data_IF_898197791816
#
_entry.id   IF_898197791816
#
_cell.length_a   1.000
_cell.length_b   1.000
_cell.length_c   1.000
_cell.angle_alpha   90.00
_cell.angle_beta   90.00
_cell.angle_gamma   90.00
#
_symmetry.space_group_name_H-M   'P 1'
#
loop_
_entity.id
_entity.type
_entity.pdbx_description
1 polymer ?
#
# COMPACT_ATOMS: atom_id res chain seq x y z
N UNK A 1 11.86 5.38 -29.36
CA UNK A 1 10.65 5.82 -28.18
C UNK A 1 10.44 4.25 -27.67
N UNK A 2 10.29 4.31 -26.03
CA UNK A 2 10.32 3.04 -25.14
C UNK A 2 8.90 2.36 -25.39
N UNK A 3 8.28 1.37 -26.60
CA UNK A 3 7.55 1.09 -26.69
C UNK A 3 6.95 0.28 -25.26
N UNK A 4 7.11 -0.25 -24.41
CA UNK A 4 6.96 -0.93 -23.15
C UNK A 4 6.16 0.18 -22.02
N UNK A 5 6.87 1.43 -22.16
CA UNK A 5 6.32 2.89 -21.47
C UNK A 5 5.02 3.14 -21.43
N UNK A 6 5.12 3.52 -23.06
CA UNK A 6 4.12 3.90 -23.82
C UNK A 6 2.92 3.11 -23.97
N UNK A 7 2.96 1.76 -23.79
CA UNK A 7 1.54 0.93 -23.39
C UNK A 7 1.46 1.54 -21.91
N UNK A 8 2.42 1.05 -21.22
CA UNK A 8 2.09 1.21 -19.77
C UNK A 8 1.58 2.44 -19.23
N UNK A 9 1.97 3.70 -19.73
CA UNK A 9 1.18 5.01 -19.61
C UNK A 9 -0.13 4.89 -19.99
N UNK A 10 -0.55 4.33 -21.21
CA UNK A 10 -1.57 3.98 -22.02
C UNK A 10 -2.58 3.15 -20.63
N UNK A 11 -2.21 2.13 -20.46
CA UNK A 11 -2.75 0.89 -19.55
C UNK A 11 -3.26 1.55 -18.08
N UNK A 12 -2.42 2.50 -17.55
CA UNK A 12 -2.55 3.95 -16.28
C UNK A 12 -3.57 4.59 -16.71
N UNK A 13 -3.88 5.41 -17.75
CA UNK A 13 -4.95 6.48 -18.09
C UNK A 13 -6.07 5.67 -18.36
N UNK A 14 -6.16 4.24 -18.95
CA UNK A 14 -7.55 3.54 -18.87
C UNK A 14 -8.24 2.72 -17.60
N UNK A 15 -7.06 2.70 -17.25
CA UNK A 15 -7.26 1.82 -15.61
C UNK A 15 -7.55 3.08 -14.76
N UNK A 16 -6.60 3.89 -14.64
CA UNK A 16 -7.33 5.14 -13.43
C UNK A 16 -9.02 5.88 -14.22
N UNK A 17 -8.89 5.42 -15.56
CA UNK A 17 -10.50 6.21 -15.84
C UNK A 17 -11.80 4.74 -15.56
N UNK A 18 -11.21 3.90 -15.85
CA UNK A 18 -12.52 2.69 -16.38
C UNK A 18 -12.65 1.52 -14.77
N UNK A 19 -11.25 1.58 -14.14
CA UNK A 19 -11.01 0.56 -13.38
C UNK A 19 -10.17 -1.12 -14.34
N UNK A 20 -10.34 -2.02 -13.34
CA UNK A 20 -10.10 -3.59 -13.74
C UNK A 20 -10.96 -3.89 -15.12
N UNK A 21 -12.05 -4.05 -14.51
CA UNK A 21 -13.13 -4.97 -14.87
C UNK A 21 -13.65 -4.41 -16.64
N UNK A 22 -13.54 -2.86 -16.56
CA UNK A 22 -14.03 -2.39 -17.39
C UNK A 22 -13.10 -2.18 -18.71
N UNK A 23 -12.08 -2.51 -18.15
CA UNK A 23 -10.40 -2.29 -19.07
C UNK A 23 -10.68 -3.75 -19.96
N UNK A 24 -10.41 -3.23 -21.26
CA UNK A 24 -9.67 -4.44 -22.10
C UNK A 24 -8.13 -4.47 -23.10
N UNK A 25 -7.56 -5.48 -23.34
CA UNK A 25 -6.26 -4.93 -23.93
C UNK A 25 -6.19 -4.31 -25.04
N UNK A 26 -7.13 -4.73 -25.87
CA UNK A 26 -7.69 -4.04 -27.21
C UNK A 26 -8.21 -2.17 -27.01
N UNK A 27 -8.70 -1.95 -26.06
CA UNK A 27 -8.80 -0.47 -25.28
C UNK A 27 -7.83 0.35 -25.04
N UNK A 28 -6.61 -0.08 -24.28
CA UNK A 28 -5.11 -0.38 -24.09
C UNK A 28 -4.38 0.05 -24.84
N UNK A 29 -4.53 -0.66 -25.86
CA UNK A 29 -3.86 -0.58 -27.14
C UNK A 29 -4.13 0.69 -28.14
N UNK A 30 -5.45 0.41 -28.07
CA UNK A 30 -5.89 1.46 -29.19
C UNK A 30 -5.58 3.07 -28.73
N UNK A 31 -5.71 3.14 -26.71
CA UNK A 31 -5.31 4.29 -26.59
C UNK A 31 -3.72 4.44 -26.60
N UNK A 32 -2.71 3.45 -26.56
CA UNK A 32 -1.57 3.41 -27.01
C UNK A 32 -1.01 3.81 -28.36
N UNK A 33 -2.07 3.88 -29.30
CA UNK A 33 -1.96 3.86 -30.86
C UNK A 33 -0.84 2.50 -31.06
N UNK A 34 -1.34 1.97 -30.67
CA UNK A 34 -0.45 0.99 -31.07
C UNK A 34 -1.77 -0.49 -31.73
N UNK A 35 -0.65 -1.74 -32.35
CA UNK A 35 -1.44 -2.89 -32.68
C UNK A 35 -1.58 -3.93 -32.13
N UNK A 36 -3.23 -4.73 -31.49
CA UNK A 36 -3.37 -5.51 -30.64
C UNK A 36 -2.06 -6.78 -30.09
N UNK A 37 -1.42 -7.04 -31.23
CA UNK A 37 -0.10 -7.94 -31.50
C UNK A 37 1.12 -7.63 -30.89
N UNK A 38 0.96 -6.05 -30.80
CA UNK A 38 2.32 -5.73 -30.35
C UNK A 38 1.96 -5.85 -28.48
N UNK A 39 0.87 -6.07 -28.20
CA UNK A 39 0.88 -6.42 -26.49
C UNK A 39 1.33 -7.02 -26.05
N UNK A 40 1.31 -8.56 -26.99
CA UNK A 40 1.85 -9.85 -26.44
C UNK A 40 3.40 -9.98 -26.19
N UNK A 41 4.21 -8.85 -27.09
CA UNK A 41 5.46 -8.61 -27.02
C UNK A 41 5.75 -8.36 -25.60
N UNK A 42 5.24 -7.85 -24.83
CA UNK A 42 5.65 -6.52 -23.37
C UNK A 42 4.93 -7.74 -22.26
N UNK A 43 3.76 -8.18 -22.71
CA UNK A 43 2.93 -8.53 -21.50
C UNK A 43 2.14 -9.67 -22.08
N UNK A 44 1.68 -10.64 -20.75
CA UNK A 44 1.07 -11.69 -21.52
C UNK A 44 -0.07 -11.94 -21.50
N UNK A 45 -0.23 -11.19 -20.37
CA UNK A 45 -2.22 -10.81 -20.15
C UNK A 45 -1.95 -9.15 -19.09
N UNK A 46 -3.50 -9.03 -19.59
CA UNK A 46 -4.46 -8.44 -18.39
C UNK A 46 -4.08 -7.56 -17.14
N UNK A 47 -4.14 -9.17 -16.33
CA UNK A 47 -3.82 -9.28 -15.32
C UNK A 47 -2.12 -8.81 -15.04
N UNK A 48 -0.86 -9.26 -15.72
CA UNK A 48 0.13 -8.53 -16.07
C UNK A 48 0.68 -7.09 -15.79
N UNK A 49 -0.25 -6.38 -16.90
CA UNK A 49 -0.16 -5.23 -16.78
C UNK A 49 -0.67 -4.57 -16.26
N UNK A 50 -1.96 -4.94 -15.67
CA UNK A 50 -2.59 -3.96 -14.53
C UNK A 50 -1.75 -4.54 -13.08
N UNK A 51 -1.09 -5.77 -12.98
CA UNK A 51 -0.32 -5.46 -11.93
C UNK A 51 1.23 -4.72 -11.88
N UNK A 52 1.76 -4.47 -12.88
CA UNK A 52 2.66 -3.79 -12.98
C UNK A 52 2.09 -2.14 -13.09
N UNK A 53 0.72 -1.73 -13.18
CA UNK A 53 0.45 -0.47 -13.26
C UNK A 53 0.28 -0.32 -12.00
N UNK A 54 -0.96 -0.98 -11.22
CA UNK A 54 -0.73 -1.14 -9.45
C UNK A 54 0.74 -0.82 -8.69
N UNK A 55 1.57 -1.71 -8.91
CA UNK A 55 3.01 -1.38 -8.42
C UNK A 55 2.97 -0.15 -8.70
N UNK A 56 3.55 0.30 -9.17
CA UNK A 56 3.33 1.94 -10.09
C UNK A 56 3.11 2.73 -9.18
N UNK A 57 1.26 3.26 -9.21
CA UNK A 57 0.34 3.92 -8.73
C UNK A 57 0.37 3.50 -6.76
N UNK A 58 0.67 2.20 -6.40
CA UNK A 58 1.04 2.44 -5.37
C UNK A 58 2.04 3.05 -4.44
N UNK A 59 3.38 2.10 -5.54
CA UNK A 59 4.69 3.38 -4.92
C UNK A 59 4.58 5.01 -5.00
N UNK A 60 3.54 5.25 -6.34
CA UNK A 60 3.12 6.85 -6.36
C UNK A 60 2.40 7.54 -4.95
N UNK A 61 1.84 6.89 -4.51
CA UNK A 61 0.71 7.19 -3.41
C UNK A 61 1.69 7.14 -2.70
N UNK A 62 1.79 6.18 -2.26
CA UNK A 62 2.96 6.07 -0.81
C UNK A 62 3.72 7.14 -0.50
N UNK A 63 4.72 7.32 -1.71
CA UNK A 63 5.44 8.73 -1.59
C UNK A 63 4.99 9.62 -1.55
N UNK A 64 3.93 10.16 -2.20
CA UNK A 64 2.84 10.99 -1.66
C UNK A 64 2.61 11.52 -0.17
N UNK A 65 2.39 10.15 0.69
CA UNK A 65 2.35 9.91 2.03
C UNK A 65 2.88 10.34 2.70
N UNK A 66 4.80 10.15 2.06
CA UNK A 66 6.43 10.32 2.94
C UNK A 66 6.18 11.47 2.84
N UNK A 67 5.93 11.99 2.09
CA UNK A 67 5.64 13.81 1.68
C UNK A 67 5.53 14.75 2.53
N UNK A 68 3.74 14.59 2.50
CA UNK A 68 2.80 14.94 3.00
C UNK A 68 2.46 14.38 4.66
N UNK A 69 3.07 14.05 5.20
CA UNK A 69 2.88 13.89 7.26
C UNK A 69 3.86 14.90 7.80
N UNK A 70 3.81 14.96 8.77
CA UNK A 70 4.89 15.52 9.51
C UNK A 70 5.41 14.07 10.21
N UNK A 71 6.78 13.53 10.18
CA UNK A 71 6.90 12.72 10.49
C UNK A 71 7.60 13.07 11.94
N UNK A 72 7.74 13.85 12.41
CA UNK A 72 8.57 14.14 13.59
C UNK A 72 8.04 15.24 14.35
N UNK A 73 6.12 15.35 14.19
CA UNK A 73 5.44 15.44 14.80
C UNK A 73 4.60 14.45 16.14
N UNK A 74 3.86 14.98 16.86
CA UNK A 74 3.02 13.76 18.04
C UNK A 74 2.67 12.60 16.70
N UNK A 75 2.78 11.82 18.22
CA UNK A 75 3.15 10.19 17.12
C UNK A 75 1.21 9.99 17.11
N UNK A 76 0.60 10.28 17.80
CA UNK A 76 -0.76 10.00 17.77
C UNK A 76 -1.59 11.04 16.78
N UNK A 77 -1.27 12.03 16.25
CA UNK A 77 -1.88 12.77 15.00
C UNK A 77 -0.82 12.28 13.79
N UNK A 78 0.40 12.23 14.12
CA UNK A 78 1.47 10.90 12.64
C UNK A 78 0.02 9.89 12.38
N UNK A 79 -0.38 8.87 13.77
CA UNK A 79 -0.66 7.90 13.02
C UNK A 79 -2.43 8.07 12.53
N UNK A 80 -3.31 9.29 13.03
CA UNK A 80 -4.27 9.53 12.47
C UNK A 80 -4.49 10.03 11.26
N UNK A 81 -3.04 10.93 11.05
CA UNK A 81 -2.66 11.54 9.44
C UNK A 81 -2.45 10.33 8.46
N UNK A 82 -1.83 9.60 8.73
CA UNK A 82 -1.22 8.07 8.22
C UNK A 82 -2.82 7.13 7.87
N UNK A 83 -4.09 7.22 8.38
CA UNK A 83 -5.20 6.30 8.06
C UNK A 83 -5.70 7.09 7.66
N UNK A 84 -5.73 8.57 7.59
CA UNK A 84 -6.87 9.61 6.70
C UNK A 84 -6.41 9.91 5.62
N UNK A 85 -4.71 9.56 5.22
CA UNK A 85 -4.49 9.72 3.68
C UNK A 85 -5.36 8.69 3.52
N UNK A 86 -4.55 7.41 3.82
CA UNK A 86 -4.13 6.38 3.29
C UNK A 86 -5.84 5.48 2.87
N UNK A 87 -6.63 6.04 4.07
CA UNK A 87 -8.27 5.97 3.67
C UNK A 87 -8.65 7.13 2.46
N UNK A 88 -8.24 8.32 2.04
CA UNK A 88 -8.59 9.12 1.25
C UNK A 88 -7.87 8.76 -0.14
N UNK A 89 -6.86 8.74 -0.10
CA UNK A 89 -6.04 8.31 -1.20
C UNK A 89 -6.59 6.62 -1.92
N UNK A 90 -6.68 5.86 -1.32
CA UNK A 90 -7.23 4.63 -1.55
C UNK A 90 -8.72 4.61 -2.31
N UNK A 91 -9.40 5.50 -1.43
CA UNK A 91 -10.70 4.54 -1.84
C UNK A 91 -11.35 5.89 -3.21
N UNK A 92 -10.30 7.24 -3.28
CA UNK A 92 -10.84 7.64 -4.58
C UNK A 92 -10.00 7.16 -5.65
N UNK A 93 -8.87 6.71 -5.41
CA UNK A 93 -8.13 5.84 -6.52
C UNK A 93 -8.66 4.22 -7.27
N UNK A 94 -8.94 4.47 -8.86
CA UNK A 94 -9.45 3.33 -9.42
C UNK A 94 -8.88 2.12 -9.39
N UNK A 95 -7.51 2.14 -9.66
CA UNK A 95 -6.42 1.20 -9.38
C UNK A 95 -6.46 0.32 -8.36
N UNK A 96 -6.27 1.58 -6.98
CA UNK A 96 -5.76 0.84 -6.00
C UNK A 96 -6.89 0.49 -5.02
N UNK A 97 -8.44 0.37 -5.42
CA UNK A 97 -9.65 -0.08 -4.73
C UNK A 97 -9.69 -1.49 -5.44
N UNK A 98 -8.86 -1.75 -5.78
CA UNK A 98 -8.69 -3.33 -6.58
C UNK A 98 -8.74 -3.90 -6.09
N UNK A 99 -7.55 -4.26 -4.96
CA UNK A 99 -7.22 -5.03 -3.83
C UNK A 99 -8.08 -5.87 -3.38
N UNK A 100 -9.13 -6.07 -3.13
CA UNK A 100 -10.12 -6.81 -3.06
C UNK A 100 -11.54 -7.09 -4.00
N UNK A 101 -10.91 -6.79 -5.39
CA UNK A 101 -11.72 -6.97 -6.69
C UNK A 101 -11.36 -8.93 -7.10
N UNK A 102 -12.39 -9.86 -6.66
CA UNK A 102 -12.20 -10.83 -6.94
C UNK A 102 -11.23 -11.45 -8.19
N UNK A 103 -11.75 -10.52 -9.10
CA UNK A 103 -10.87 -10.53 -10.76
C UNK A 103 -9.48 -10.18 -10.78
N UNK A 104 -8.71 -9.83 -9.89
CA UNK A 104 -7.27 -9.59 -10.08
C UNK A 104 -6.98 -9.62 -8.58
N UNK A 105 -7.35 -9.79 -7.56
CA UNK A 105 -6.76 -9.85 -5.98
C UNK A 105 -5.91 -10.75 -5.85
N UNK A 106 -6.51 -11.82 -6.42
CA UNK A 106 -5.02 -13.07 -6.03
C UNK A 106 -3.57 -12.95 -6.68
N UNK A 107 -4.04 -12.11 -7.63
CA UNK A 107 -2.31 -11.72 -8.68
C UNK A 107 -1.64 -10.65 -7.61
N UNK A 108 -2.37 -9.57 -7.06
CA UNK A 108 -1.76 -8.52 -6.21
C UNK A 108 -1.42 -9.17 -4.74
N UNK A 109 -2.47 -10.03 -4.38
CA UNK A 109 -1.70 -10.79 -2.67
C UNK A 109 -0.82 -11.39 -2.89
N UNK A 110 -0.42 -12.48 -4.03
CA UNK A 110 0.33 -13.42 -4.45
C UNK A 110 2.12 -12.57 -4.86
N UNK A 111 2.04 -11.25 -5.63
CA UNK A 111 3.07 -10.26 -5.65
C UNK A 111 3.68 -10.05 -4.21
N UNK A 112 2.70 -8.86 -3.94
CA UNK A 112 2.80 -8.25 -1.85
C UNK A 112 3.32 -9.50 -1.13
N UNK A 113 2.98 -10.17 -1.15
CA UNK A 113 3.42 -11.90 -0.24
C UNK A 113 4.52 -12.55 -0.82
N UNK A 114 4.89 -12.64 -1.88
CA UNK A 114 6.33 -12.75 -2.25
C UNK A 114 7.36 -12.13 -1.83
N UNK A 115 8.32 -12.84 -1.80
CA UNK A 115 10.02 -12.56 -1.39
C UNK A 115 10.42 -11.01 -2.10
N UNK A 116 9.72 -10.93 -3.75
CA UNK A 116 9.83 -9.70 -4.08
C UNK A 116 9.40 -8.47 -3.89
N UNK A 117 7.56 -8.69 -4.16
CA UNK A 117 6.77 -7.59 -2.85
C UNK A 117 7.55 -7.02 -1.96
N UNK A 118 7.71 -8.15 -0.94
CA UNK A 118 8.17 -7.59 0.31
C UNK A 118 9.57 -6.61 0.35
N UNK A 119 10.29 -7.54 -0.39
CA UNK A 119 11.63 -6.50 -0.60
C UNK A 119 11.55 -5.16 -1.28
N UNK A 120 10.86 -5.24 -2.29
CA UNK A 120 10.14 -3.96 -2.99
C UNK A 120 9.57 -2.70 -2.45
N UNK A 121 8.91 -3.31 -0.80
CA UNK A 121 8.07 -2.48 -0.68
C UNK A 121 9.14 -1.28 0.29
N UNK A 122 9.44 -0.33 -0.15
CA UNK A 122 9.78 0.66 0.47
C UNK A 122 9.36 1.66 1.30
N UNK A 123 7.50 1.94 0.89
CA UNK A 123 7.32 2.63 2.13
C UNK A 123 6.95 1.54 3.58
N UNK A 124 6.70 0.17 3.73
CA UNK A 124 6.65 -0.57 4.97
C UNK A 124 8.52 -0.22 5.72
N UNK A 125 9.07 -0.25 5.02
CA UNK A 125 10.58 0.02 5.53
C UNK A 125 11.08 1.44 5.97
N UNK A 126 9.97 2.31 5.52
CA UNK A 126 10.35 3.67 5.71
C UNK A 126 9.81 3.76 6.72
N UNK A 127 7.96 3.03 7.63
CA UNK A 127 7.32 3.30 8.23
C UNK A 127 8.11 2.31 9.48
N UNK A 128 8.82 1.43 9.33
CA UNK A 128 9.62 0.44 10.27
C UNK A 128 10.74 1.23 10.80
N UNK A 129 11.35 1.86 10.11
CA UNK A 129 12.81 2.87 10.70
C UNK A 129 12.34 3.93 10.87
N UNK A 130 11.29 4.51 10.36
CA UNK A 130 10.70 5.60 11.25
C UNK A 130 10.12 5.50 12.97
N UNK A 131 9.58 4.38 13.01
CA UNK A 131 8.90 3.61 13.72
C UNK A 131 10.11 3.41 15.08
N UNK A 132 10.76 2.65 14.80
CA UNK A 132 12.31 2.16 15.47
C UNK A 132 12.91 3.02 15.93
N UNK A 133 13.26 4.42 15.54
CA UNK A 133 14.04 5.51 15.70
C UNK A 133 13.10 6.24 17.14
N UNK A 134 12.14 6.76 16.51
CA UNK A 134 11.19 6.85 17.73
C UNK A 134 11.36 5.83 18.91
N UNK A 135 11.33 4.68 18.97
CA UNK A 135 11.09 4.20 20.33
C UNK A 135 12.52 4.15 20.69
N UNK A 136 13.75 4.26 20.12
CA UNK A 136 15.32 4.45 20.04
C UNK A 136 14.86 6.01 20.98
N UNK A 137 14.69 6.71 20.62
CA UNK A 137 14.25 8.21 21.20
C UNK A 137 14.05 7.96 22.58
N UNK A 138 12.77 7.49 22.49
CA UNK A 138 12.37 7.26 24.42
C UNK A 138 13.10 6.22 24.75
N UNK A 139 14.08 5.31 24.25
CA UNK A 139 15.15 4.92 24.93
C UNK A 139 14.35 3.33 25.58
N UNK A 140 14.02 3.08 24.51
CA UNK A 140 13.12 1.50 24.53
C UNK A 140 14.89 0.42 24.41
N UNK A 141 14.77 -0.77 24.77
CA UNK A 141 16.06 -1.65 24.82
C UNK A 141 15.76 -2.07 23.20
N UNK A 142 16.72 -2.76 22.72
CA UNK A 142 16.83 -3.53 21.25
C UNK A 142 16.03 -4.80 21.28
N UNK A 143 15.74 -5.61 22.32
CA UNK A 143 14.72 -5.82 22.58
C UNK A 143 13.71 -5.99 22.78
N UNK A 144 12.93 -4.90 23.25
CA UNK A 144 11.56 -4.43 23.82
C UNK A 144 11.22 -3.90 22.16
N UNK A 145 12.09 -3.32 21.49
CA UNK A 145 11.63 -2.66 19.86
C UNK A 145 11.65 -3.63 18.86
N UNK A 146 12.27 -5.02 19.34
CA UNK A 146 11.83 -6.13 18.11
C UNK A 146 10.64 -6.74 18.80
N UNK A 147 10.09 -6.79 19.95
CA UNK A 147 8.91 -7.27 20.40
C UNK A 147 7.49 -6.16 19.86
N UNK A 148 7.68 -5.04 20.27
CA UNK A 148 6.88 -4.00 19.84
C UNK A 148 6.65 -4.16 18.06
N UNK A 149 8.07 -4.51 17.13
CA UNK A 149 7.72 -4.51 15.85
C UNK A 149 7.06 -5.79 15.47
N UNK A 150 7.16 -6.75 16.25
CA UNK A 150 6.42 -8.13 15.79
C UNK A 150 4.81 -7.66 16.04
N UNK A 151 4.27 -6.87 16.80
CA UNK A 151 2.58 -5.83 17.04
C UNK A 151 2.76 -5.23 15.99
N UNK A 152 3.72 -4.30 15.22
CA UNK A 152 3.41 -3.60 14.32
C UNK A 152 2.89 -4.64 12.99
N UNK A 153 3.95 -5.64 12.91
CA UNK A 153 3.45 -6.57 11.80
C UNK A 153 2.37 -7.04 11.78
N UNK A 154 1.28 -7.50 12.86
CA UNK A 154 0.06 -7.70 12.94
C UNK A 154 -0.91 -6.75 12.57
N UNK A 155 -0.82 -5.63 12.32
CA UNK A 155 -1.43 -4.48 11.87
C UNK A 155 -0.69 -4.28 10.03
N UNK A 156 -0.20 -5.14 9.75
CA UNK A 156 0.26 -4.57 8.52
C UNK A 156 -0.26 -6.28 8.06
N UNK A 157 -0.37 -6.76 8.49
CA UNK A 157 -1.23 -8.40 8.41
C UNK A 157 -2.58 -7.95 8.03
N UNK A 158 -3.43 -7.39 9.25
CA UNK A 158 -5.05 -6.96 9.46
C UNK A 158 -5.05 -6.21 7.88
N UNK A 159 -4.26 -5.30 7.57
CA UNK A 159 -4.25 -4.28 6.48
C UNK A 159 -4.22 -5.10 5.37
N UNK A 160 -3.48 -6.14 5.17
CA UNK A 160 -3.32 -7.01 3.75
C UNK A 160 -4.23 -8.02 3.63
N UNK A 161 -5.45 -8.15 4.77
CA UNK A 161 -5.90 -9.60 4.65
C UNK A 161 -7.57 -9.55 5.13
N UNK A 162 -7.33 -8.81 5.63
CA UNK A 162 -8.98 -8.45 6.51
C UNK A 162 -9.82 -7.44 6.10
N UNK A 163 -11.05 -8.01 5.59
CA UNK A 163 -11.83 -7.17 5.07
C UNK A 163 -12.96 -7.07 5.78
N UNK A 164 -13.95 -5.90 5.32
CA UNK A 164 -15.13 -5.32 5.50
C UNK A 164 -16.16 -6.57 5.76
N UNK A 165 -15.81 -7.47 4.90
CA UNK A 165 -16.95 -9.06 5.33
C UNK A 165 -16.42 -9.81 6.22
N UNK A 166 -15.08 -10.04 6.80
CA UNK A 166 -14.61 -10.65 7.88
C UNK A 166 -15.14 -9.89 8.70
N UNK A 167 -15.10 -9.03 9.22
CA UNK A 167 -14.76 -7.95 10.58
C UNK A 167 -15.47 -6.25 9.88
N UNK A 168 -16.91 -6.40 10.07
CA UNK A 168 -17.56 -4.75 10.23
C UNK A 168 -16.57 -3.70 10.45
N UNK A 169 -16.51 -2.55 9.61
CA UNK A 169 -15.43 -1.13 10.53
C UNK A 169 -14.06 -1.63 10.56
N UNK A 170 -13.53 -2.97 9.96
CA UNK A 170 -11.91 -3.34 10.62
C UNK A 170 -11.34 -2.06 10.54
N UNK A 171 -11.51 -1.35 9.66
CA UNK A 171 -10.47 -0.42 8.86
C UNK A 171 -10.59 0.87 10.06
N UNK A 172 -11.26 1.32 10.40
CA UNK A 172 -11.87 2.35 11.92
C UNK A 172 -11.32 1.31 12.57
N UNK A 173 -11.38 0.06 13.18
CA UNK A 173 -11.07 -0.32 14.23
C UNK A 173 -9.54 -1.07 14.63
N UNK A 174 -8.90 -0.98 12.94
CA UNK A 174 -7.65 -1.09 13.48
C UNK A 174 -6.64 0.31 13.33
N UNK A 175 -7.56 1.76 12.88
CA UNK A 175 -6.86 2.79 12.75
C UNK A 175 -7.10 3.10 14.92
N UNK A 176 -8.20 3.08 15.39
CA UNK A 176 -8.45 3.00 16.63
C UNK A 176 -7.64 1.85 17.59
N UNK A 177 -7.41 0.46 17.19
CA UNK A 177 -6.50 0.09 17.55
C UNK A 177 -5.15 0.20 17.47
N UNK A 178 -4.53 0.84 16.50
CA UNK A 178 -3.16 1.44 16.75
C UNK A 178 -2.85 2.96 17.31
N UNK A 179 -3.84 3.94 17.56
CA UNK A 179 -4.06 4.77 18.28
C UNK A 179 -3.83 4.13 19.54
N UNK A 180 -4.58 3.70 20.09
CA UNK A 180 -4.15 3.16 21.37
C UNK A 180 -2.79 2.53 21.72
N UNK A 181 -2.61 1.87 21.06
CA UNK A 181 -1.36 0.91 21.03
C UNK A 181 0.05 2.25 20.94
N UNK A 182 0.26 3.47 20.07
CA UNK A 182 0.77 4.17 20.32
C UNK A 182 0.72 5.06 21.45
N UNK A 183 -0.39 5.31 21.47
CA UNK A 183 -0.65 6.01 23.43
C UNK A 183 -0.19 5.23 24.09
N UNK A 184 -0.48 3.98 24.44
CA UNK A 184 0.40 3.06 25.28
C UNK A 184 2.20 3.09 25.49
N UNK A 185 2.56 3.14 24.02
CA UNK A 185 3.94 3.23 24.25
C UNK A 185 4.61 4.44 24.41
N UNK A 186 3.99 5.70 24.18
CA UNK A 186 4.47 6.74 24.18
C UNK A 186 3.88 8.21 25.02
N UNK A 187 2.73 7.79 25.63
CA UNK A 187 1.96 8.69 27.06
C UNK A 187 1.88 8.23 28.14
N UNK A 188 1.96 6.56 28.40
CA UNK A 188 2.29 5.53 29.49
C UNK A 188 2.98 6.19 30.31
N UNK A 189 2.91 6.59 31.79
CA UNK A 189 3.71 6.61 32.55
C UNK A 189 4.74 4.98 32.92
N UNK A 190 6.05 5.45 32.03
CA UNK A 190 7.23 4.80 31.78
C UNK A 190 7.16 3.20 32.36
N UNK A 191 6.90 1.79 32.33
CA UNK A 191 7.57 0.80 32.52
C UNK A 191 8.42 0.72 31.61
N UNK A 192 9.65 1.61 31.49
CA UNK A 192 11.21 0.90 31.02
C UNK A 192 11.55 -0.25 31.83
N UNK A 193 11.05 -1.40 31.01
CA UNK A 193 11.40 -2.84 31.37
C UNK A 193 12.58 -3.56 30.73
#
# INVERSE_FOLDING_TARGET
MDKKKILKEAAYEVFSKKGYKATSISGITKHAKMAVGSFYNFYDSKETIFLDTYIEENNRIRQLMINNIDWEGDVVKLTEQLFGQSRSLISTNKILSEWYNPAISSELHNYYSSEEGKGSNQFYKFLVENFTNRLQTEGYSQEKIQEILKIYTLFNYIDMNVTEKDIPNVSETTERLAIYFVKGLFNGEQQKF
#
